data_IF_083803624896
#
_entry.id   IF_083803624896
#
_cell.length_a   1.000
_cell.length_b   1.000
_cell.length_c   1.000
_cell.angle_alpha   90.00
_cell.angle_beta   90.00
_cell.angle_gamma   90.00
#
_symmetry.space_group_name_H-M   'P 1'
#
loop_
_entity.id
_entity.type
_entity.pdbx_description
1 polymer ?
#
# COMPACT_ATOMS: atom_id res chain seq x y z
N UNK A 1 -7.85 8.40 -11.96
CA UNK A 1 -6.47 8.12 -11.15
C UNK A 1 -5.90 7.64 -12.50
N UNK A 2 -4.26 8.55 -13.17
CA UNK A 2 -3.38 8.07 -13.97
C UNK A 2 -2.16 7.74 -13.25
N UNK A 3 -1.51 6.79 -14.02
CA UNK A 3 -0.36 6.35 -13.98
C UNK A 3 0.59 6.48 -15.40
N UNK A 4 2.01 6.03 -15.46
CA UNK A 4 3.00 5.66 -16.58
C UNK A 4 3.37 7.38 -16.77
N UNK A 5 3.63 7.94 -17.74
CA UNK A 5 3.70 8.86 -18.60
C UNK A 5 3.01 10.58 -17.83
N UNK A 6 1.49 9.85 -17.17
CA UNK A 6 0.69 10.39 -17.51
C UNK A 6 0.49 11.13 -15.72
N UNK A 7 1.39 10.58 -14.63
CA UNK A 7 1.26 10.50 -13.40
C UNK A 7 2.21 11.90 -13.32
N UNK A 8 1.97 13.31 -13.28
CA UNK A 8 2.09 14.27 -13.25
C UNK A 8 2.45 15.40 -12.65
N UNK A 9 2.78 16.34 -12.33
CA UNK A 9 1.82 17.97 -12.19
C UNK A 9 1.43 17.77 -10.83
N UNK A 10 0.18 18.32 -10.67
CA UNK A 10 -0.37 18.11 -9.80
C UNK A 10 -1.11 16.60 -8.98
N UNK A 11 -0.84 15.51 -10.00
CA UNK A 11 -1.37 14.53 -9.84
C UNK A 11 -0.07 13.70 -8.39
N UNK A 12 1.18 14.23 -8.72
CA UNK A 12 2.16 14.32 -7.82
C UNK A 12 1.87 14.21 -6.20
N UNK A 13 1.07 14.90 -6.16
CA UNK A 13 0.78 15.79 -4.40
C UNK A 13 -0.32 14.28 -3.78
N UNK A 14 -0.64 13.32 -4.73
CA UNK A 14 -1.29 12.47 -4.26
C UNK A 14 -0.82 11.26 -3.52
N UNK A 15 -1.48 10.93 -2.46
CA UNK A 15 -1.27 10.04 -1.62
C UNK A 15 -2.43 9.03 -1.04
N UNK A 16 -1.91 7.32 -0.73
CA UNK A 16 -2.66 6.73 -0.41
C UNK A 16 -2.65 6.32 1.30
N UNK A 17 -3.76 6.12 1.89
CA UNK A 17 -3.48 6.16 3.32
C UNK A 17 -4.10 4.82 3.13
N UNK A 18 -3.35 3.91 3.92
CA UNK A 18 -3.48 2.19 4.24
C UNK A 18 -4.06 2.33 5.55
N UNK A 19 -5.15 1.90 5.99
CA UNK A 19 -5.86 1.96 7.36
C UNK A 19 -5.92 0.15 7.88
N UNK A 20 -5.69 -0.29 9.08
CA UNK A 20 -6.11 -1.10 9.77
C UNK A 20 -7.11 -0.90 10.94
N UNK A 21 -7.59 -1.74 11.12
CA UNK A 21 -8.93 -2.19 11.38
C UNK A 21 -8.78 -1.99 13.16
N UNK A 22 -7.80 -1.67 14.00
CA UNK A 22 -7.10 -0.85 15.10
C UNK A 22 -6.76 0.96 14.81
N UNK A 23 -6.94 1.08 14.03
CA UNK A 23 -7.00 2.78 13.31
C UNK A 23 -5.33 2.75 12.87
N UNK A 24 -4.66 2.09 13.19
CA UNK A 24 -2.93 2.12 12.36
C UNK A 24 -2.99 2.51 11.49
N UNK A 25 -2.19 3.50 10.92
CA UNK A 25 -2.22 3.57 9.42
C UNK A 25 -0.94 4.22 8.79
N UNK A 26 -0.92 4.15 7.42
CA UNK A 26 0.66 4.03 6.61
C UNK A 26 0.25 4.94 5.35
N UNK A 27 1.32 5.78 5.04
CA UNK A 27 0.79 6.29 3.63
C UNK A 27 1.92 6.14 2.89
N UNK A 28 1.50 5.79 1.30
CA UNK A 28 2.51 5.56 0.12
C UNK A 28 2.03 7.08 -0.81
N UNK A 29 3.34 7.39 -1.23
CA UNK A 29 2.50 8.61 -2.48
C UNK A 29 2.47 7.85 -3.33
N UNK A 30 1.67 8.38 -4.46
CA UNK A 30 1.07 7.30 -5.67
C UNK A 30 2.53 7.09 -6.46
N UNK A 31 3.06 7.62 -6.73
CA UNK A 31 4.40 7.29 -7.72
C UNK A 31 5.16 5.78 -7.04
N UNK A 32 5.11 5.73 -6.05
CA UNK A 32 5.61 4.49 -5.52
C UNK A 32 4.64 3.29 -6.16
N UNK A 33 3.73 3.02 -6.75
CA UNK A 33 3.36 2.05 -7.33
C UNK A 33 3.24 1.76 -8.81
N UNK A 34 4.04 3.16 -9.35
CA UNK A 34 4.14 2.96 -10.76
C UNK A 34 5.28 2.51 -11.29
N UNK A 35 5.33 1.88 -12.28
CA UNK A 35 6.95 1.27 -12.89
C UNK A 35 7.50 2.76 -13.42
N UNK A 36 6.68 3.51 -14.15
CA UNK A 36 7.41 4.65 -14.42
C UNK A 36 8.43 5.39 -13.83
N UNK A 37 8.33 4.81 -12.42
CA UNK A 37 9.32 6.22 -11.09
C UNK A 37 9.54 4.92 -10.67
N UNK A 38 9.51 3.40 -10.27
CA UNK A 38 10.19 2.34 -9.40
C UNK A 38 9.80 1.44 -10.09
N UNK A 39 10.56 0.02 -9.33
CA UNK A 39 10.50 -1.31 -9.93
C UNK A 39 10.12 -1.84 -8.52
N UNK A 40 9.44 -0.77 -7.29
CA UNK A 40 8.87 -1.48 -5.92
C UNK A 40 7.70 -2.27 -6.23
N UNK A 41 7.49 -2.97 -5.43
CA UNK A 41 6.28 -4.22 -5.12
C UNK A 41 5.84 -3.76 -4.02
N UNK A 42 4.33 -3.63 -4.12
CA UNK A 42 3.86 -3.06 -2.82
C UNK A 42 2.71 -4.20 -3.04
N UNK A 43 2.27 -5.52 -2.09
CA UNK A 43 1.21 -6.20 -2.30
C UNK A 43 0.28 -6.43 -1.24
N UNK A 44 -0.88 -6.01 -1.67
CA UNK A 44 -2.11 -6.30 -1.00
C UNK A 44 -2.62 -8.20 -0.61
N UNK A 45 -2.02 -8.65 0.36
CA UNK A 45 -2.03 -9.92 0.24
C UNK A 45 -3.44 -10.46 1.28
N UNK A 46 -3.86 -11.41 0.69
CA UNK A 46 -5.11 -12.32 1.37
C UNK A 46 -4.90 -13.50 1.46
N UNK A 47 -3.70 -14.21 1.18
CA UNK A 47 -3.06 -15.43 1.70
C UNK A 47 -1.58 -15.42 1.42
N UNK A 48 -0.75 -16.27 2.10
CA UNK A 48 0.59 -16.89 1.91
C UNK A 48 0.77 -18.54 2.32
N UNK A 49 1.32 -18.94 1.26
CA UNK A 49 1.40 -20.05 0.55
C UNK A 49 0.34 -20.62 0.72
N UNK A 50 -0.42 -20.23 -0.03
CA UNK A 50 -2.12 -20.70 -0.25
C UNK A 50 -2.82 -20.88 0.54
N UNK A 51 -2.20 -20.46 1.49
CA UNK A 51 -3.36 -20.21 2.68
C UNK A 51 -3.98 -18.99 2.92
N UNK A 52 -4.77 -19.03 3.82
CA UNK A 52 -5.65 -17.77 4.18
C UNK A 52 -4.50 -17.34 4.95
N UNK A 53 -4.47 -15.85 5.37
CA UNK A 53 -3.80 -15.65 6.12
C UNK A 53 -4.15 -15.76 7.75
N UNK A 54 -3.33 -15.87 8.63
CA UNK A 54 -4.01 -15.97 10.30
C UNK A 54 -4.62 -14.62 10.51
N UNK A 55 -5.66 -15.17 11.68
CA UNK A 55 -6.73 -14.03 12.38
C UNK A 55 -5.99 -12.82 12.64
N UNK A 56 -5.00 -12.92 13.35
CA UNK A 56 -3.62 -11.46 13.55
C UNK A 56 -3.65 -10.50 12.18
N UNK A 57 -3.05 -11.13 11.24
CA UNK A 57 -2.77 -10.42 10.00
C UNK A 57 -3.80 -10.32 9.11
N UNK A 58 -4.75 -10.89 8.61
CA UNK A 58 -5.64 -10.16 7.52
C UNK A 58 -7.10 -10.34 8.24
N UNK A 59 -8.00 -10.07 7.43
CA UNK A 59 -8.19 -10.76 5.93
C UNK A 59 -7.16 -10.19 4.57
N UNK A 60 -7.27 -8.98 4.90
CA UNK A 60 -6.01 -8.52 4.35
C UNK A 60 -4.97 -7.84 4.85
N UNK A 61 -3.67 -7.41 4.12
CA UNK A 61 -2.12 -7.52 4.85
C UNK A 61 -1.31 -6.57 3.81
N UNK A 62 -0.98 -5.53 3.93
CA UNK A 62 -0.13 -4.85 2.99
C UNK A 62 1.30 -5.46 3.20
N UNK A 63 1.93 -5.29 2.44
CA UNK A 63 3.52 -5.85 2.42
C UNK A 63 4.41 -5.01 1.41
N UNK A 64 5.42 -4.61 1.88
CA UNK A 64 6.51 -3.83 0.88
C UNK A 64 7.47 -4.62 1.16
N UNK A 65 8.12 -5.66 0.51
CA UNK A 65 9.15 -6.35 0.53
C UNK A 65 10.94 -6.39 0.70
N UNK A 66 10.77 -4.59 -0.42
CA UNK A 66 12.30 -3.92 -0.07
C UNK A 66 12.54 -3.23 1.20
N UNK A 67 11.23 -2.97 1.92
CA UNK A 67 11.68 -2.57 3.46
C UNK A 67 12.44 -3.28 4.17
N UNK A 68 13.62 -2.59 4.82
CA UNK A 68 14.46 -2.96 5.89
C UNK A 68 14.04 -2.84 7.18
N UNK A 69 12.66 -2.19 7.44
CA UNK A 69 11.79 -2.10 8.51
C UNK A 69 10.21 -2.09 8.63
N UNK A 70 9.60 -2.93 8.77
CA UNK A 70 8.32 -3.40 7.93
C UNK A 70 7.02 -2.28 8.86
N UNK A 71 7.41 -1.30 9.09
CA UNK A 71 7.25 -0.62 10.00
C UNK A 71 5.43 -0.09 9.03
N UNK A 72 5.80 0.18 7.51
CA UNK A 72 4.36 0.35 6.54
C UNK A 72 3.38 -1.07 6.21
N UNK A 73 3.85 -2.56 6.79
CA UNK A 73 3.10 -3.58 6.16
C UNK A 73 1.90 -3.33 7.36
N UNK A 74 0.83 -2.95 6.93
CA UNK A 74 -0.21 -2.57 7.19
C UNK A 74 -0.91 -3.91 7.78
N UNK A 75 -1.42 -4.75 8.52
CA UNK A 75 -2.13 -5.92 9.00
C UNK A 75 -3.16 -5.37 9.11
N UNK A 76 -4.62 -6.40 8.88
CA UNK A 76 -6.29 -5.84 8.97
C UNK A 76 -6.02 -4.53 8.63
N UNK A 77 -6.17 -4.53 7.03
CA UNK A 77 -6.31 -3.59 5.99
C UNK A 77 -7.82 -3.55 6.04
N UNK A 78 -8.25 -2.19 6.50
CA UNK A 78 -9.68 -1.87 6.09
C UNK A 78 -10.16 -1.36 5.15
N UNK A 79 -9.27 -0.20 5.03
CA UNK A 79 -9.30 1.44 3.90
C UNK A 79 -7.97 1.52 3.27
N UNK A 80 -8.09 1.79 1.69
CA UNK A 80 -7.63 1.88 1.20
C UNK A 80 -7.83 3.73 0.59
N UNK A 81 -7.66 4.86 0.76
CA UNK A 81 -7.70 5.97 0.95
C UNK A 81 -7.37 6.97 -0.18
N UNK A 82 -7.28 7.38 -1.41
CA UNK A 82 -6.45 8.34 -1.86
C UNK A 82 -7.11 9.73 -1.66
N UNK A 83 -5.87 10.60 -1.17
CA UNK A 83 -5.70 11.93 -0.44
C UNK A 83 -5.00 12.86 -1.71
N UNK A 84 -5.06 14.02 -1.31
CA UNK A 84 -4.37 15.15 -1.72
C UNK A 84 -3.47 16.05 -0.63
N UNK A 85 -2.33 15.86 -0.84
CA UNK A 85 -1.02 17.07 0.33
C UNK A 85 -1.92 18.34 0.29
#
# INVERSE_FOLDING_TARGET
>A
MKFGEQLRGKELALFLIVEASDGYRAVFALPEFDHAFTDRIIILANRRDGKSLAEKEGPLRLVVPDEKRQGRWVRQVVSLTIRRA
#
